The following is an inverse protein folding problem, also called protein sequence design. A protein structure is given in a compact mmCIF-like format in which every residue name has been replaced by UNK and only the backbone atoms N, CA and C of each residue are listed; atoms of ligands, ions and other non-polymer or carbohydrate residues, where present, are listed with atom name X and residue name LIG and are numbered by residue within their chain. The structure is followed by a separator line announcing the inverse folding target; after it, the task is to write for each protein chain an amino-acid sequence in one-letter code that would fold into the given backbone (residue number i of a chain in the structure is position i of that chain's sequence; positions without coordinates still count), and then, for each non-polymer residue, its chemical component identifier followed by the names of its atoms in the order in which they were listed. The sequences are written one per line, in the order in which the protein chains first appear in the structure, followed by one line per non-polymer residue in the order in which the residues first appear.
data_IF_331788504186
#
_entry.id   IF_331788504186
#
_cell.length_a   1.000
_cell.length_b   1.000
_cell.length_c   1.000
_cell.angle_alpha   90.00
_cell.angle_beta   90.00
_cell.angle_gamma   90.00
#
_symmetry.space_group_name_H-M   'P 1'
#
loop_
_entity.id
_entity.type
_entity.pdbx_description
1 polymer ?
#
# COMPACT_ATOMS: atom_id res chain seq x y z
N UNK A 1 -5.30 13.04 -27.12
CA UNK A 1 -4.01 14.15 -26.60
C UNK A 1 -3.40 13.85 -25.78
N UNK A 2 -2.09 14.00 -25.90
CA UNK A 2 -0.85 13.32 -24.81
C UNK A 2 -1.33 14.24 -23.86
N UNK A 3 -1.38 13.95 -22.60
CA UNK A 3 -1.95 14.23 -21.16
C UNK A 3 -0.80 14.92 -20.70
N UNK A 4 -0.72 16.20 -20.15
CA UNK A 4 0.38 16.88 -19.78
C UNK A 4 0.99 16.47 -18.03
N UNK A 5 1.50 15.88 -18.19
CA UNK A 5 2.05 15.71 -16.42
C UNK A 5 2.43 15.84 -15.92
N UNK A 6 2.30 17.86 -15.74
CA UNK A 6 3.16 18.80 -15.10
C UNK A 6 1.81 19.11 -13.91
N UNK A 7 0.98 18.76 -13.97
CA UNK A 7 -0.39 19.25 -12.83
C UNK A 7 -0.48 18.07 -12.47
N UNK A 8 -0.28 17.65 -11.24
CA UNK A 8 -0.83 17.16 -10.27
C UNK A 8 -0.76 17.95 -9.11
N UNK A 9 -2.07 17.75 -8.71
CA UNK A 9 -2.86 18.33 -7.65
C UNK A 9 -3.23 19.90 -7.07
N UNK A 10 -3.03 20.62 -8.44
CA UNK A 10 -3.37 22.00 -8.39
C UNK A 10 -4.55 21.94 -8.48
N UNK A 11 -5.26 22.53 -8.10
CA UNK A 11 -6.74 22.90 -7.53
C UNK A 11 -7.82 22.06 -7.21
N UNK A 12 -7.62 21.15 -6.25
CA UNK A 12 -8.44 20.40 -5.06
C UNK A 12 -8.90 21.02 -4.24
N UNK A 13 -9.77 21.20 -3.77
CA UNK A 13 -10.82 22.18 -2.84
C UNK A 13 -11.28 21.06 -1.92
N UNK A 14 -11.40 21.06 -0.39
CA UNK A 14 -12.10 20.11 0.25
C UNK A 14 -13.46 20.95 0.38
N UNK A 15 -14.20 19.81 0.72
CA UNK A 15 -15.76 20.36 1.02
C UNK A 15 -16.37 19.61 1.99
N UNK A 16 -17.26 19.70 3.02
CA UNK A 16 -17.54 18.86 4.25
C UNK A 16 -19.08 19.07 4.41
N UNK A 17 -19.27 18.46 3.31
CA UNK A 17 -21.38 18.41 3.76
C UNK A 17 -21.93 17.56 4.31
N UNK A 18 -21.68 16.32 4.48
CA UNK A 18 -22.59 15.14 4.85
C UNK A 18 -22.13 15.35 6.18
N UNK A 19 -23.23 14.72 7.04
CA UNK A 19 -23.20 14.31 8.08
C UNK A 19 -23.31 12.94 8.82
N UNK A 20 -23.10 12.05 8.61
CA UNK A 20 -23.35 10.46 8.97
C UNK A 20 -22.82 10.60 9.61
N UNK A 21 -21.49 10.86 10.72
CA UNK A 21 -21.65 10.67 11.75
C UNK A 21 -20.71 9.42 12.34
N UNK A 22 -20.47 8.77 11.39
CA UNK A 22 -20.24 7.38 11.72
C UNK A 22 -18.56 7.18 11.43
N UNK A 23 -17.83 6.30 12.50
CA UNK A 23 -16.76 6.14 12.21
C UNK A 23 -16.75 4.64 11.32
N UNK A 24 -15.98 4.45 10.54
CA UNK A 24 -15.54 3.31 9.95
C UNK A 24 -14.57 2.16 9.75
N UNK A 25 -13.70 0.54 9.78
CA UNK A 25 -12.87 0.16 9.65
C UNK A 25 -12.70 0.00 8.05
N UNK A 26 -11.57 0.56 7.03
CA UNK A 26 -11.72 -0.19 6.00
C UNK A 26 -10.21 -0.36 5.87
N UNK A 27 -10.35 -1.60 4.97
CA UNK A 27 -9.39 -2.80 5.39
C UNK A 27 -8.08 -2.79 6.38
N UNK A 28 -8.60 -2.39 7.84
CA UNK A 28 -7.89 -3.01 9.06
C UNK A 28 -7.22 -1.25 9.46
N UNK A 29 -8.21 -0.81 8.67
CA UNK A 29 -7.53 1.21 9.33
C UNK A 29 -8.84 1.83 9.77
N UNK A 30 -8.66 2.26 10.68
CA UNK A 30 -9.73 3.06 11.51
C UNK A 30 -10.28 4.40 11.08
N UNK A 31 -11.32 4.52 9.88
CA UNK A 31 -11.71 5.85 9.21
C UNK A 31 -12.17 6.94 10.58
N UNK A 32 -11.92 7.53 11.12
CA UNK A 32 -12.89 8.51 11.53
C UNK A 32 -14.15 9.30 10.74
N UNK A 33 -15.01 9.31 11.22
CA UNK A 33 -16.54 10.36 10.94
C UNK A 33 -15.78 11.38 9.92
N UNK A 34 -15.36 12.22 10.53
CA UNK A 34 -14.79 13.58 10.33
C UNK A 34 -13.70 13.63 8.96
N UNK A 35 -13.34 12.14 9.09
CA UNK A 35 -12.54 11.99 7.88
C UNK A 35 -13.53 11.51 6.72
N UNK A 36 -14.18 10.54 6.54
CA UNK A 36 -15.07 9.89 6.12
C UNK A 36 -16.05 10.76 5.75
N UNK A 37 -16.40 11.97 6.14
CA UNK A 37 -17.57 12.59 6.24
C UNK A 37 -17.11 14.49 5.04
N UNK A 38 -16.02 14.14 4.72
CA UNK A 38 -15.08 15.26 4.17
C UNK A 38 -14.85 14.86 2.73
N UNK A 39 -14.57 15.63 2.04
CA UNK A 39 -13.93 14.80 0.98
C UNK A 39 -13.57 16.52 -0.07
N UNK A 40 -12.57 15.65 -1.17
CA UNK A 40 -11.40 16.37 -2.27
C UNK A 40 -12.39 16.29 -3.68
N UNK A 41 -12.58 17.03 -4.20
CA UNK A 41 -13.04 17.94 -5.40
C UNK A 41 -12.05 18.48 -5.87
N UNK A 42 -11.99 18.41 -7.93
CA UNK A 42 -11.97 19.50 -8.34
C UNK A 42 -12.60 20.95 -8.61
N UNK A 43 -12.13 21.89 -8.25
CA UNK A 43 -12.82 23.06 -8.53
C UNK A 43 -12.80 23.83 -10.08
N UNK A 44 -13.40 24.05 -10.69
CA UNK A 44 -14.62 23.41 -11.33
C UNK A 44 -14.67 21.90 -11.04
N UNK A 45 -15.78 21.05 -10.34
CA UNK A 45 -15.69 19.63 -11.14
C UNK A 45 -16.39 19.62 -12.28
N UNK A 46 -16.05 19.28 -13.30
CA UNK A 46 -16.25 19.48 -14.29
C UNK A 46 -17.06 17.51 -14.84
N UNK A 47 -18.23 17.33 -15.12
CA UNK A 47 -17.98 15.87 -15.28
C UNK A 47 -17.31 15.67 -16.77
N UNK A 48 -16.74 14.45 -16.80
CA UNK A 48 -15.51 14.00 -17.81
C UNK A 48 -14.63 14.68 -17.93
N UNK A 49 -14.14 15.04 -16.82
CA UNK A 49 -13.17 15.41 -16.33
C UNK A 49 -12.25 14.02 -15.50
N UNK A 50 -10.97 14.18 -14.89
CA UNK A 50 -10.35 13.49 -13.92
C UNK A 50 -9.20 14.39 -13.02
N UNK A 51 -9.50 13.68 -11.88
CA UNK A 51 -8.23 13.66 -10.55
C UNK A 51 -7.19 13.07 -11.19
N UNK A 52 -6.38 13.21 -11.20
CA UNK A 52 -5.31 12.16 -11.25
C UNK A 52 -4.17 12.47 -10.32
N UNK A 53 -3.58 11.26 -10.17
CA UNK A 53 -3.31 11.41 -9.06
C UNK A 53 -1.62 9.74 -8.89
N UNK A 54 -0.34 10.63 -8.76
CA UNK A 54 0.70 9.46 -9.00
C UNK A 54 1.81 9.41 -7.53
N UNK A 55 1.48 8.52 -6.89
CA UNK A 55 2.16 7.83 -6.25
C UNK A 55 3.79 7.33 -6.13
N UNK A 56 4.43 8.10 -5.99
CA UNK A 56 6.18 7.46 -5.76
C UNK A 56 6.70 7.00 -4.67
N UNK A 57 7.86 6.14 -4.65
CA UNK A 57 8.52 6.25 -3.69
C UNK A 57 8.00 4.91 -3.17
N UNK A 58 7.34 3.82 -3.18
CA UNK A 58 6.69 2.89 -2.62
C UNK A 58 7.72 1.58 -3.27
N UNK A 59 7.99 0.76 -1.67
CA UNK A 59 8.83 -0.14 -1.72
C UNK A 59 8.30 -1.60 -2.99
N UNK A 60 8.77 -1.89 -3.65
CA UNK A 60 8.43 -3.29 -4.35
C UNK A 60 7.50 -4.04 -3.41
N UNK A 61 5.93 -4.53 -3.84
CA UNK A 61 5.30 -5.10 -3.38
C UNK A 61 4.04 -5.55 -3.64
N UNK A 62 2.81 -6.35 -2.89
CA UNK A 62 1.72 -6.12 -3.24
C UNK A 62 1.10 -5.38 -2.25
N UNK A 63 -0.01 -4.46 -2.78
CA UNK A 63 -0.64 -3.48 -2.10
C UNK A 63 -2.27 -3.28 -2.38
N UNK A 64 -2.83 -3.18 -1.20
CA UNK A 64 -4.43 -2.99 -1.43
C UNK A 64 -4.48 -1.50 -1.18
N UNK A 65 -5.41 -0.58 -2.26
CA UNK A 65 -5.17 0.23 -2.50
C UNK A 65 -7.12 0.02 -2.10
N UNK A 66 -7.16 1.30 -1.30
CA UNK A 66 -8.74 1.02 -0.57
C UNK A 66 -9.23 2.38 -0.69
N UNK A 67 -10.29 2.64 -1.75
CA UNK A 67 -10.83 4.29 -1.90
C UNK A 67 -12.32 4.24 -1.43
N UNK A 68 -12.99 5.33 -0.83
CA UNK A 68 -13.83 6.00 0.31
C UNK A 68 -14.38 7.03 -0.19
N UNK A 69 -15.66 6.88 -0.31
CA UNK A 69 -16.41 8.20 -0.38
C UNK A 69 -17.59 8.37 1.07
N UNK A 70 -17.63 8.88 2.21
CA UNK A 70 -18.55 8.90 2.85
C UNK A 70 -19.85 9.26 2.60
N UNK A 71 -19.80 10.27 1.46
CA UNK A 71 -21.33 10.89 1.27
C UNK A 71 -22.94 9.73 0.84
N UNK A 72 -23.75 9.92 1.26
CA UNK A 72 -24.79 8.94 1.29
C UNK A 72 -25.92 9.61 -0.08
N UNK A 73 -25.54 10.98 -0.31
CA UNK A 73 -26.82 11.45 -1.19
C UNK A 73 -25.98 11.54 -2.75
N UNK A 74 -24.91 10.59 -2.73
CA UNK A 74 -24.07 10.93 -4.29
C UNK A 74 -25.47 9.70 -4.88
N UNK A 75 -26.17 10.45 -5.89
CA UNK A 75 -27.26 9.71 -7.09
C UNK A 75 -26.29 8.79 -8.16
N UNK A 76 -25.01 8.97 -8.67
CA UNK A 76 -24.31 9.04 -9.88
C UNK A 76 -23.39 8.00 -9.39
N UNK A 77 -22.86 7.66 -8.44
CA UNK A 77 -21.79 6.67 -7.57
C UNK A 77 -20.34 7.10 -8.17
N UNK A 78 -19.51 6.39 -7.47
CA UNK A 78 -17.93 7.14 -7.23
C UNK A 78 -17.68 6.18 -7.99
N UNK A 79 -16.47 6.59 -9.14
CA UNK A 79 -15.47 5.12 -9.92
C UNK A 79 -14.50 5.63 -9.89
N UNK A 80 -13.68 4.91 -10.45
CA UNK A 80 -12.29 4.80 -10.41
C UNK A 80 -11.36 4.22 -10.67
N UNK A 81 -10.13 4.42 -11.57
CA UNK A 81 -9.02 3.62 -12.04
C UNK A 81 -7.76 3.57 -11.31
N UNK A 82 -7.67 2.54 -10.42
CA UNK A 82 -5.84 1.80 -10.10
C UNK A 82 -5.19 1.07 -11.10
N UNK A 83 -4.00 1.71 -10.83
CA UNK A 83 -3.32 1.06 -12.14
C UNK A 83 -1.52 0.96 -11.60
N UNK A 84 -0.85 0.36 -12.16
CA UNK A 84 0.92 0.52 -11.79
C UNK A 84 1.56 0.45 -12.83
N UNK A 85 1.88 1.99 -13.34
CA UNK A 85 3.01 1.82 -14.15
C UNK A 85 3.80 2.48 -14.20
N UNK A 86 5.13 2.74 -15.17
CA UNK A 86 6.23 4.00 -15.04
C UNK A 86 5.83 5.39 -15.13
N UNK A 87 6.74 6.21 -15.15
CA UNK A 87 6.57 8.08 -15.07
C UNK A 87 5.50 8.30 -15.74
N UNK A 88 4.88 7.57 -16.90
CA UNK A 88 4.37 8.14 -18.21
C UNK A 88 2.57 7.78 -18.15
N UNK A 89 2.20 6.94 -17.13
CA UNK A 89 1.11 6.02 -16.64
C UNK A 89 0.51 5.53 -17.90
N UNK A 90 0.82 5.72 -19.41
CA UNK A 90 0.14 5.20 -20.08
C UNK A 90 -0.73 3.37 -20.37
N UNK A 91 -0.01 2.69 -19.20
CA UNK A 91 -1.23 1.26 -18.92
C UNK A 91 -2.67 1.74 -18.30
N UNK A 92 -2.99 2.87 -18.16
CA UNK A 92 -4.23 3.11 -17.65
C UNK A 92 -5.67 1.99 -18.34
N UNK A 93 -6.09 1.79 -17.24
CA UNK A 93 -7.45 0.86 -17.75
C UNK A 93 -7.86 1.95 -18.65
N UNK A 94 -9.04 1.00 -19.95
CA UNK A 94 -9.84 1.34 -20.14
C UNK A 94 -11.16 1.76 -19.72
N UNK A 95 -11.41 0.68 -18.78
CA UNK A 95 -12.31 0.99 -17.98
C UNK A 95 -12.30 1.39 -16.64
N UNK A 96 -13.38 1.88 -15.43
CA UNK A 96 -13.19 1.72 -14.15
C UNK A 96 -12.71 1.01 -13.84
N UNK A 97 -11.99 0.09 -12.97
CA UNK A 97 -11.43 -1.10 -12.03
C UNK A 97 -12.08 -0.82 -10.60
N UNK A 98 -12.26 0.43 -10.07
CA UNK A 98 -12.69 0.32 -8.58
C UNK A 98 -13.80 -0.38 -8.00
N UNK A 99 -15.29 -0.25 -9.08
CA UNK A 99 -16.02 -0.13 -8.61
C UNK A 99 -16.60 1.27 -8.25
N UNK A 100 -17.97 0.79 -7.26
CA UNK A 100 -19.07 1.73 -6.97
C UNK A 100 -18.06 2.12 -5.60
N UNK A 101 -17.72 3.48 -4.99
CA UNK A 101 -17.44 3.46 -3.92
C UNK A 101 -18.05 4.31 -2.82
N UNK A 102 -19.01 5.49 -3.77
CA UNK A 102 -19.83 6.57 -2.87
C UNK A 102 -20.75 5.66 -1.75
N UNK A 103 -21.21 6.83 -0.71
CA UNK A 103 -22.03 6.06 0.40
C UNK A 103 -23.20 6.06 -0.45
N UNK A 104 -23.36 5.45 -1.33
CA UNK A 104 -24.76 5.49 -2.03
C UNK A 104 -24.68 3.91 -3.16
N UNK A 105 -25.24 2.68 -2.41
CA UNK A 105 -25.50 1.17 -3.04
C UNK A 105 -26.35 1.41 -3.79
N UNK A 106 -25.56 1.88 -5.36
CA UNK A 106 -26.27 1.81 -6.61
C UNK A 106 -26.96 0.20 -6.86
N UNK A 107 -25.80 -0.81 -6.72
CA UNK A 107 -26.39 -2.33 -6.94
C UNK A 107 -27.92 -2.82 -6.48
N UNK A 108 -27.94 -1.61 -5.41
CA UNK A 108 -29.59 -2.23 -4.33
C UNK A 108 -30.12 -1.30 -4.63
N UNK A 109 -30.53 -0.61 -5.77
CA UNK A 109 -31.50 0.75 -6.01
C UNK A 109 -30.90 1.95 -4.97
N UNK A 110 -29.69 2.14 -5.15
CA UNK A 110 -29.50 3.35 -4.68
C UNK A 110 -29.58 3.66 -3.04
N UNK A 111 -29.71 2.49 -2.15
CA UNK A 111 -29.50 2.52 -0.76
C UNK A 111 -28.77 3.11 -0.23
N UNK A 112 -28.64 4.30 0.75
CA UNK A 112 -27.69 4.75 1.77
C UNK A 112 -27.01 3.80 2.40
N UNK A 113 -25.32 3.94 2.39
CA UNK A 113 -24.57 3.18 3.40
C UNK A 113 -24.23 4.07 4.42
N UNK A 114 -24.46 4.77 5.26
CA UNK A 114 -23.56 5.53 6.47
C UNK A 114 -22.46 4.86 6.88
N UNK A 115 -21.69 4.22 6.62
CA UNK A 115 -20.29 3.50 7.01
C UNK A 115 -19.62 3.19 5.69
N UNK A 116 -19.91 4.14 4.36
CA UNK A 116 -19.61 3.98 3.01
C UNK A 116 -19.25 2.68 2.64
N UNK A 117 -19.71 2.37 1.55
CA UNK A 117 -19.03 1.22 0.57
C UNK A 117 -17.26 1.13 0.14
N UNK A 118 -16.58 1.23 1.08
CA UNK A 118 -14.87 1.42 0.26
C UNK A 118 -14.65 0.14 -0.66
N UNK A 119 -14.15 0.45 -1.60
CA UNK A 119 -13.97 -0.67 -2.65
C UNK A 119 -12.02 -0.34 -2.62
N UNK A 120 -11.82 -1.83 -2.75
CA UNK A 120 -9.63 -2.11 -2.81
C UNK A 120 -9.79 -2.84 -4.15
N UNK A 121 -8.62 -2.18 -4.79
CA UNK A 121 -7.52 -2.79 -5.83
C UNK A 121 -6.64 -3.44 -5.10
N UNK A 122 -6.32 -4.32 -5.74
CA UNK A 122 -4.98 -5.24 -5.45
C UNK A 122 -4.06 -5.17 -6.44
N UNK A 123 -2.77 -4.40 -6.31
CA UNK A 123 -1.44 -4.16 -7.00
C UNK A 123 -0.63 -4.90 -6.49
N UNK A 124 0.42 -5.18 -7.96
CA UNK A 124 1.94 -5.12 -7.48
C UNK A 124 2.63 -4.12 -7.79
N UNK A 125 3.77 -3.76 -7.16
CA UNK A 125 4.65 -2.55 -7.52
C UNK A 125 5.31 -3.08 -7.50
N UNK A 126 6.62 -3.04 -8.76
CA UNK A 126 7.96 -2.78 -8.62
C UNK A 126 8.87 -2.05 -8.42
N UNK A 127 10.33 -2.09 -8.62
CA UNK A 127 11.19 -1.11 -8.53
C UNK A 127 11.36 -0.12 -9.73
N UNK A 128 11.11 1.32 -9.03
CA UNK A 128 10.82 2.55 -10.28
C UNK A 128 9.53 2.62 -10.79
N UNK A 129 8.44 1.72 -10.85
CA UNK A 129 7.26 2.27 -11.06
C UNK A 129 6.60 2.76 -10.05
N UNK A 130 5.25 3.17 -10.25
CA UNK A 130 4.46 4.13 -9.98
C UNK A 130 3.05 3.81 -9.70
N UNK A 131 2.50 4.21 -8.61
CA UNK A 131 0.97 3.70 -8.59
C UNK A 131 0.20 5.02 -8.50
N UNK A 132 -0.54 4.60 -9.91
CA UNK A 132 -1.82 6.08 -10.35
C UNK A 132 -3.13 5.41 -9.91
N UNK A 133 -3.72 6.97 -9.71
CA UNK A 133 -5.49 6.54 -9.64
C UNK A 133 -5.87 7.43 -10.11
N UNK A 134 -7.02 7.40 -10.65
CA UNK A 134 -7.90 8.45 -11.62
C UNK A 134 -8.89 8.48 -11.01
N UNK A 135 -9.90 9.13 -10.42
CA UNK A 135 -11.39 9.37 -10.82
C UNK A 135 -12.21 10.61 -11.16
N UNK A 136 -13.35 9.85 -11.74
CA UNK A 136 -13.46 10.48 -12.37
C UNK A 136 -14.78 11.95 -12.06
N UNK A 137 -14.60 13.23 -12.42
CA UNK A 137 -15.85 13.94 -11.73
C UNK A 137 -16.49 14.03 -12.88
N UNK A 138 -17.71 14.05 -11.93
CA UNK A 138 -19.15 14.14 -12.38
C UNK A 138 -20.19 15.13 -11.83
N UNK A 139 -19.58 16.25 -11.64
CA UNK A 139 -20.16 17.60 -10.73
C UNK A 139 -21.03 17.08 -9.88
N UNK A 140 -20.91 16.38 -9.21
CA UNK A 140 -21.45 15.90 -7.82
C UNK A 140 -20.29 15.97 -6.45
N UNK A 141 -19.06 15.97 -6.74
CA UNK A 141 -17.75 16.09 -5.79
C UNK A 141 -16.74 15.32 -5.72
N UNK A 142 -16.55 14.64 -4.82
CA UNK A 142 -15.29 13.92 -4.96
C UNK A 142 -14.48 12.63 -3.96
N UNK A 143 -14.04 12.48 -3.89
CA UNK A 143 -13.07 11.36 -2.64
C UNK A 143 -13.23 12.24 -1.52
N UNK A 144 -13.34 11.11 -0.41
CA UNK A 144 -12.74 11.12 0.87
C UNK A 144 -11.88 10.77 1.12
N UNK A 145 -11.57 9.79 1.04
CA UNK A 145 -9.57 9.10 1.14
C UNK A 145 -9.58 8.00 0.27
N UNK A 146 -8.16 7.54 0.27
CA UNK A 146 -7.64 6.75 0.36
C UNK A 146 -6.95 6.09 0.99
N UNK A 147 -6.68 4.53 1.13
CA UNK A 147 -5.75 4.13 1.96
C UNK A 147 -5.01 3.16 0.85
N UNK A 148 -3.55 3.11 0.84
CA UNK A 148 -2.39 2.40 0.02
C UNK A 148 -1.94 1.64 1.49
N UNK A 149 -2.45 0.11 1.16
CA UNK A 149 -1.64 -0.86 2.17
C UNK A 149 -1.08 -1.71 1.90
N UNK A 150 0.27 -1.95 2.27
CA UNK A 150 1.24 -3.03 1.70
C UNK A 150 0.59 -4.05 2.23
N UNK A 151 0.84 -5.16 1.20
CA UNK A 151 0.47 -6.54 1.82
C UNK A 151 1.61 -7.23 2.29
N UNK A 152 1.74 -7.52 3.43
CA UNK A 152 3.27 -8.52 3.43
C UNK A 152 2.35 -9.87 2.56
N UNK A 153 3.60 -10.10 1.47
CA UNK A 153 3.57 -10.72 0.67
C UNK A 153 3.43 -12.22 1.50
N UNK A 154 2.64 -13.10 1.49
CA UNK A 154 2.10 -14.43 1.45
C UNK A 154 3.50 -15.35 2.02
N UNK A 155 5.24 -14.78 1.85
CA UNK A 155 6.13 -15.26 2.36
C UNK A 155 6.59 -14.30 3.86
N UNK A 156 6.23 -15.27 4.91
CA UNK A 156 6.96 -14.49 6.10
C UNK A 156 6.44 -13.43 6.08
N UNK A 157 5.26 -13.85 7.72
CA UNK A 157 5.12 -13.02 8.96
C UNK A 157 5.97 -13.87 10.04
N UNK A 158 6.98 -14.44 9.31
CA UNK A 158 8.08 -14.79 10.80
C UNK A 158 8.06 -13.14 11.55
N UNK A 159 8.18 -13.19 12.70
CA UNK A 159 8.70 -12.36 13.38
C UNK A 159 10.34 -11.63 12.65
N UNK A 160 10.67 -10.20 13.09
CA UNK A 160 12.00 -10.02 12.19
C UNK A 160 12.73 -10.97 12.85
N UNK A 161 13.37 -11.86 11.96
CA UNK A 161 14.25 -12.92 12.60
C UNK A 161 15.31 -12.93 13.63
N UNK A 162 15.48 -12.97 14.35
CA UNK A 162 16.54 -12.62 15.34
C UNK A 162 17.63 -13.50 15.24
N UNK A 163 18.91 -13.29 14.64
CA UNK A 163 19.90 -14.18 15.18
C UNK A 163 20.02 -14.30 16.70
N UNK A 164 20.18 -15.21 17.10
CA UNK A 164 20.40 -15.35 18.91
C UNK A 164 21.54 -16.16 18.75
N UNK A 165 22.74 -15.57 19.77
CA UNK A 165 24.01 -16.03 19.91
C UNK A 165 24.21 -16.43 21.32
N UNK A 166 24.64 -17.79 21.88
CA UNK A 166 25.34 -17.92 23.28
C UNK A 166 26.59 -18.63 23.36
N UNK A 167 27.29 -18.31 24.22
CA UNK A 167 28.71 -18.90 24.48
C UNK A 167 28.59 -20.48 25.48
N UNK A 168 29.02 -21.35 24.34
CA UNK A 168 28.71 -22.62 25.46
C UNK A 168 30.87 -22.98 25.41
N UNK A 169 31.27 -22.94 26.29
CA UNK A 169 32.57 -22.91 26.25
C UNK A 169 33.80 -22.09 25.26
N UNK A 170 34.14 -22.57 24.52
CA UNK A 170 35.16 -21.58 23.59
C UNK A 170 34.30 -21.54 22.34
N UNK A 171 32.90 -22.38 22.49
CA UNK A 171 31.82 -22.23 21.01
C UNK A 171 31.20 -20.99 21.46
N UNK A 172 30.84 -20.25 20.00
CA UNK A 172 29.56 -20.02 19.41
C UNK A 172 28.50 -20.43 18.97
N UNK A 173 27.04 -20.63 19.76
CA UNK A 173 25.58 -21.12 19.20
C UNK A 173 25.22 -20.50 18.94
N UNK A 174 25.02 -19.97 17.06
CA UNK A 174 23.95 -19.34 16.71
C UNK A 174 22.62 -20.27 16.73
N UNK A 175 21.74 -19.38 16.83
CA UNK A 175 20.24 -19.92 16.78
C UNK A 175 19.34 -18.72 15.74
N UNK A 176 18.67 -18.99 14.87
CA UNK A 176 17.34 -18.81 14.19
C UNK A 176 15.69 -19.48 14.18
N UNK A 177 14.84 -18.96 13.40
CA UNK A 177 13.62 -19.90 13.86
C UNK A 177 13.37 -19.78 12.36
N UNK A 178 13.12 -20.88 11.60
CA UNK A 178 12.45 -20.67 10.14
C UNK A 178 13.74 -20.98 8.89
N UNK A 179 13.06 -20.68 7.74
CA UNK A 179 14.23 -20.82 7.08
C UNK A 179 14.81 -19.71 6.57
N UNK A 180 16.39 -19.40 6.54
CA UNK A 180 17.08 -18.55 5.89
C UNK A 180 18.78 -18.97 5.89
N UNK A 181 19.37 -18.01 5.04
CA UNK A 181 21.18 -18.44 4.35
C UNK A 181 21.50 -17.63 5.24
N UNK A 182 22.08 -18.74 6.71
CA UNK A 182 23.67 -17.94 7.26
C UNK A 182 24.49 -17.37 6.64
N UNK A 183 25.24 -16.08 6.33
CA UNK A 183 26.37 -15.87 5.60
C UNK A 183 27.36 -15.26 6.74
N UNK A 184 28.75 -15.42 6.41
CA UNK A 184 29.80 -15.30 7.25
C UNK A 184 30.85 -14.07 6.78
N UNK A 185 31.39 -13.41 7.35
CA UNK A 185 32.28 -12.37 7.08
C UNK A 185 33.40 -12.21 7.85
N UNK A 186 34.83 -11.78 7.22
CA UNK A 186 36.07 -11.22 8.28
C UNK A 186 35.76 -9.94 8.50
N UNK A 187 34.87 -9.20 8.04
CA UNK A 187 34.85 -7.59 8.23
C UNK A 187 33.44 -7.29 8.40
N UNK A 188 32.78 -6.22 9.19
CA UNK A 188 31.52 -5.89 9.12
C UNK A 188 30.89 -5.94 7.81
N UNK A 189 31.47 -4.77 7.32
CA UNK A 189 30.97 -4.40 5.91
C UNK A 189 31.30 -5.22 4.46
N UNK A 190 31.49 -7.14 4.98
CA UNK A 190 31.98 -8.06 3.95
C UNK A 190 33.24 -7.90 3.28
N UNK A 191 33.72 -8.71 2.52
CA UNK A 191 32.59 -9.63 1.92
C UNK A 191 31.99 -10.56 2.22
N UNK A 192 30.79 -11.07 1.92
CA UNK A 192 29.75 -11.76 3.27
C UNK A 192 29.66 -13.31 2.32
N UNK A 193 29.52 -14.50 2.84
CA UNK A 193 29.38 -15.47 2.04
C UNK A 193 28.59 -16.35 2.58
N UNK A 194 27.99 -17.34 1.95
CA UNK A 194 27.14 -18.08 2.60
C UNK A 194 28.34 -19.28 3.04
N UNK A 195 27.29 -19.81 4.30
CA UNK A 195 27.46 -20.83 5.32
C UNK A 195 26.89 -22.15 4.83
N UNK A 196 27.75 -22.71 3.96
CA UNK A 196 26.90 -24.19 3.39
C UNK A 196 26.66 -24.82 4.26
N UNK A 197 24.90 -25.71 4.23
CA UNK A 197 24.60 -26.22 4.99
C UNK A 197 24.65 -25.72 6.44
N UNK A 198 24.36 -25.28 6.56
CA UNK A 198 24.36 -24.21 7.84
C UNK A 198 22.63 -24.43 8.33
N UNK A 199 22.66 -25.05 9.56
CA UNK A 199 21.12 -25.78 10.10
C UNK A 199 21.03 -24.80 11.28
N UNK A 200 19.98 -24.42 11.76
CA UNK A 200 19.53 -24.01 12.97
C UNK A 200 19.19 -24.92 14.42
N UNK A 201 19.83 -25.17 15.01
CA UNK A 201 20.83 -23.71 15.86
C UNK A 201 22.61 -24.41 15.37
N UNK A 202 23.42 -23.67 14.90
CA UNK A 202 24.44 -23.69 14.25
C UNK A 202 25.78 -23.40 15.41
N UNK A 203 26.05 -24.39 15.98
CA UNK A 203 27.72 -24.47 16.43
C UNK A 203 28.40 -24.16 15.65
N UNK A 204 29.43 -22.84 16.06
CA UNK A 204 30.61 -22.10 15.48
C UNK A 204 31.90 -22.18 16.53
N UNK A 205 33.41 -22.93 15.97
CA UNK A 205 34.20 -22.79 17.20
C UNK A 205 34.74 -21.68 16.53
N UNK A 206 34.73 -20.61 17.20
CA UNK A 206 35.74 -19.35 16.90
C UNK A 206 37.37 -19.21 16.24
N UNK A 207 37.58 -19.24 15.29
CA UNK A 207 39.00 -19.59 14.76
C UNK A 207 39.66 -18.14 14.31
N UNK A 208 40.51 -17.62 13.93
CA UNK A 208 41.07 -16.06 14.20
C UNK A 208 40.98 -15.10 14.96
N UNK A 209 40.94 -13.77 14.13
CA UNK A 209 40.79 -12.56 14.79
C UNK A 209 39.58 -12.08 15.64
N UNK A 210 38.47 -12.32 14.19
CA UNK A 210 37.24 -12.18 14.29
C UNK A 210 36.28 -12.17 13.25
N UNK A 211 35.35 -13.26 13.69
CA UNK A 211 34.36 -12.81 12.35
C UNK A 211 32.82 -12.92 12.78
N UNK A 212 32.04 -12.13 11.46
CA UNK A 212 30.82 -11.39 11.74
C UNK A 212 29.60 -12.62 10.93
N UNK A 213 28.40 -12.62 11.56
CA UNK A 213 27.14 -13.53 11.15
C UNK A 213 26.16 -12.93 10.75
N UNK A 214 25.18 -12.86 9.77
CA UNK A 214 24.31 -12.22 9.47
C UNK A 214 23.46 -13.77 8.84
N UNK A 215 21.86 -13.04 9.36
CA UNK A 215 21.17 -14.21 7.99
C UNK A 215 20.74 -13.21 6.95
N UNK A 216 20.71 -13.94 5.96
CA UNK A 216 20.20 -13.55 4.36
C UNK A 216 18.89 -14.13 4.22
N UNK A 217 17.78 -13.46 4.17
CA UNK A 217 16.69 -14.11 3.93
C UNK A 217 16.30 -13.99 2.24
#
# INVERSE_FOLDING_TARGET
MPRDLRQLQLGQTANNPTKEGASAVYDGVLVPAIVKDDYLYQSPDTAGTEVLMRFAGLNPGTYNVTVFEGRTTDGNGRFGKVWVDDINGKKEPAAQNTGNYSGVNLDVNGVPTPVGQPRTVTVEIKAGEYLWFAEMEDNSGGISGMIIRGLSSTGSTAPPRKLGFARSGSNLILSWEGAATLESADEATGPWSAVTGATSPRTVAPSGTRKFYRLKL
#
